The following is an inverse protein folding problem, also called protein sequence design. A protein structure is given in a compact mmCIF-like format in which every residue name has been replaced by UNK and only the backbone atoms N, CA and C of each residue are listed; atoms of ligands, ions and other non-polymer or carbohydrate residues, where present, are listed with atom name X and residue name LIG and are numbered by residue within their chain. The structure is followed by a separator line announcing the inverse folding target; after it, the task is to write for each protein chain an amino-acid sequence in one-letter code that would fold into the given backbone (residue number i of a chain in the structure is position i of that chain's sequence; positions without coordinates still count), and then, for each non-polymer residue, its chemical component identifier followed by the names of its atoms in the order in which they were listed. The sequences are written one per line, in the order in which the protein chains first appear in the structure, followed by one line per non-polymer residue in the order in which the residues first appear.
data_IF_768214728087
#
_entry.id   IF_768214728087
#
_cell.length_a   1.000
_cell.length_b   1.000
_cell.length_c   1.000
_cell.angle_alpha   90.00
_cell.angle_beta   90.00
_cell.angle_gamma   90.00
#
_symmetry.space_group_name_H-M   'P 1'
#
loop_
_entity.id
_entity.type
_entity.pdbx_description
1 polymer ?
#
# COMPACT_ATOMS: atom_id res chain seq x y z
N UNK A 1 -35.70 -6.50 4.34
CA UNK A 1 -35.89 -5.26 4.44
C UNK A 1 -34.01 -5.14 3.90
N UNK A 2 -34.45 -3.97 2.98
CA UNK A 2 -33.03 -3.42 2.66
C UNK A 2 -32.37 -2.44 3.49
N UNK A 3 -31.06 -2.49 3.54
CA UNK A 3 -30.22 -1.46 4.12
C UNK A 3 -30.52 0.20 4.26
N UNK A 4 -30.72 1.12 5.49
CA UNK A 4 -30.97 2.22 5.04
C UNK A 4 -29.55 2.80 4.25
N UNK A 5 -29.85 3.64 3.21
CA UNK A 5 -29.05 4.22 2.74
C UNK A 5 -27.44 4.89 3.17
N UNK A 6 -27.89 5.55 4.89
CA UNK A 6 -26.83 6.14 5.45
C UNK A 6 -25.89 5.09 5.91
N UNK A 7 -25.96 3.94 6.61
CA UNK A 7 -25.31 2.74 6.84
C UNK A 7 -24.44 2.00 5.45
N UNK A 8 -25.37 1.88 3.99
CA UNK A 8 -24.82 1.16 2.82
C UNK A 8 -23.37 2.04 2.74
N UNK A 9 -23.13 3.89 2.98
CA UNK A 9 -22.63 4.69 2.43
C UNK A 9 -21.48 4.36 3.57
N UNK A 10 -21.46 4.22 4.45
CA UNK A 10 -20.49 3.71 5.67
C UNK A 10 -19.72 2.80 5.60
N UNK A 11 -20.29 1.77 5.08
CA UNK A 11 -19.91 0.24 4.85
C UNK A 11 -19.06 0.37 3.56
N UNK A 12 -19.53 1.00 2.48
CA UNK A 12 -18.95 1.28 1.34
C UNK A 12 -17.61 2.45 1.78
N UNK A 13 -17.67 3.55 2.26
CA UNK A 13 -16.44 4.17 2.69
C UNK A 13 -15.26 3.48 3.57
N UNK A 14 -15.83 2.60 4.51
CA UNK A 14 -14.99 1.45 5.49
C UNK A 14 -14.04 0.55 4.12
N UNK A 15 -14.73 -0.14 3.30
CA UNK A 15 -14.31 -1.03 2.30
C UNK A 15 -13.50 0.09 1.23
N UNK A 16 -14.07 1.08 1.00
CA UNK A 16 -12.09 1.91 0.22
C UNK A 16 -11.20 2.15 1.22
N UNK A 17 -11.39 1.95 1.93
CA UNK A 17 -10.28 2.60 3.12
C UNK A 17 -9.31 1.31 3.60
N UNK A 18 -10.42 0.26 3.84
CA UNK A 18 -9.01 -0.74 4.20
C UNK A 18 -8.58 -1.56 2.74
N UNK A 19 -9.33 -1.07 1.36
CA UNK A 19 -8.37 -1.86 -0.15
C UNK A 19 -7.29 -0.50 0.02
N UNK A 20 -7.28 0.47 0.23
CA UNK A 20 -6.68 1.45 0.62
C UNK A 20 -5.51 0.91 0.99
N UNK A 21 -5.58 0.79 1.79
CA UNK A 21 -4.65 0.50 3.17
C UNK A 21 -3.73 -0.88 2.62
N UNK A 22 -4.58 -1.88 2.13
CA UNK A 22 -3.94 -3.13 2.02
C UNK A 22 -3.29 -2.85 0.64
N UNK A 23 -3.62 -2.15 -0.44
CA UNK A 23 -3.00 -2.58 -1.25
C UNK A 23 -1.54 -1.68 -0.95
N UNK A 24 -1.25 -0.64 -0.67
CA UNK A 24 -0.59 0.47 -0.16
C UNK A 24 0.82 -0.70 0.50
N UNK A 25 0.29 -1.49 1.61
CA UNK A 25 0.94 -2.30 2.07
C UNK A 25 1.28 -3.55 1.29
N UNK A 26 0.96 -4.26 0.80
CA UNK A 26 0.86 -5.46 -0.36
C UNK A 26 2.59 -4.68 -1.01
N UNK A 27 1.96 -3.57 -1.29
CA UNK A 27 3.11 -2.72 -2.16
C UNK A 27 4.15 -2.46 -1.51
N UNK A 28 3.89 -1.81 -0.72
CA UNK A 28 5.50 -1.95 0.49
C UNK A 28 6.62 -2.69 0.90
N UNK A 29 5.71 -4.18 0.95
CA UNK A 29 5.73 -5.32 0.79
C UNK A 29 6.92 -5.73 -0.35
N UNK A 30 6.59 -5.42 -1.85
CA UNK A 30 6.65 -5.21 -3.18
C UNK A 30 8.45 -4.91 -2.95
N UNK A 31 8.40 -3.52 -2.66
CA UNK A 31 9.39 -2.95 -2.63
C UNK A 31 10.48 -3.56 -1.95
N UNK A 32 10.20 -3.89 -0.64
CA UNK A 32 10.96 -4.39 0.20
C UNK A 32 11.70 -5.77 -0.41
N UNK A 33 11.05 -6.66 -0.76
CA UNK A 33 11.71 -8.13 -1.33
C UNK A 33 12.66 -7.65 -2.71
N UNK A 34 12.20 -6.78 -3.62
CA UNK A 34 13.01 -6.42 -4.45
C UNK A 34 14.20 -5.45 -3.50
N UNK A 35 14.13 -4.73 -2.75
CA UNK A 35 15.90 -4.27 -2.22
C UNK A 35 16.06 -5.36 -1.67
N UNK A 36 15.64 -6.35 -1.25
CA UNK A 36 16.40 -7.34 -0.02
C UNK A 36 17.39 -8.35 -1.56
N UNK A 37 16.58 -8.26 -2.81
CA UNK A 37 16.70 -9.11 -3.86
C UNK A 37 18.32 -8.17 -4.20
N UNK A 38 18.01 -7.32 -4.41
CA UNK A 38 19.04 -6.34 -5.10
C UNK A 38 20.51 -6.33 -3.97
N UNK A 39 20.13 -5.90 -2.58
CA UNK A 39 21.26 -5.92 -1.33
C UNK A 39 21.68 -7.39 -1.48
N UNK A 40 21.58 -8.51 -1.30
CA UNK A 40 21.98 -9.72 -1.88
C UNK A 40 22.96 -9.92 -2.75
N UNK A 41 22.57 -9.74 -3.50
CA UNK A 41 23.81 -9.49 -4.87
C UNK A 41 24.86 -8.34 -5.21
N UNK A 42 24.65 -7.32 -3.97
CA UNK A 42 25.08 -6.00 -3.81
C UNK A 42 25.30 -5.17 -4.84
N UNK A 43 23.76 -5.43 -4.90
CA UNK A 43 23.37 -4.05 -6.50
C UNK A 43 22.66 -2.82 -6.01
N UNK A 44 23.70 -2.18 -6.78
CA UNK A 44 22.89 -0.22 -6.35
C UNK A 44 21.20 -0.47 -6.87
N UNK A 45 20.65 -0.39 -6.43
CA UNK A 45 19.01 -0.21 -7.04
C UNK A 45 18.31 0.68 -7.36
N UNK A 46 19.47 2.21 -7.52
CA UNK A 46 18.31 3.65 -7.93
C UNK A 46 18.74 3.36 -9.52
N UNK A 47 19.43 2.06 -10.04
CA UNK A 47 19.46 2.39 -11.62
C UNK A 47 18.18 0.80 -12.12
N UNK A 48 17.78 0.02 -11.15
CA UNK A 48 17.29 -1.01 -11.75
C UNK A 48 15.78 -0.52 -11.80
N UNK A 49 15.11 -0.76 -12.80
CA UNK A 49 13.92 -0.52 -13.46
C UNK A 49 12.49 -1.13 -12.38
N UNK A 50 12.76 -2.51 -12.02
CA UNK A 50 11.85 -2.90 -11.37
C UNK A 50 11.61 -1.98 -9.69
N UNK A 51 12.69 -1.61 -9.33
CA UNK A 51 12.58 -0.69 -8.25
C UNK A 51 12.12 0.53 -8.51
N UNK A 52 12.50 1.37 -9.19
CA UNK A 52 11.96 2.26 -9.81
C UNK A 52 10.36 2.40 -9.81
N UNK A 53 9.89 0.99 -10.68
CA UNK A 53 8.69 1.32 -10.97
C UNK A 53 7.90 0.99 -9.84
N UNK A 54 8.35 -0.33 -8.50
CA UNK A 54 8.04 -0.28 -7.81
C UNK A 54 7.72 0.49 -6.08
N UNK A 55 8.95 1.56 -6.32
CA UNK A 55 8.65 2.79 -5.76
C UNK A 55 7.61 3.93 -6.38
N UNK A 56 7.36 4.09 -7.41
CA UNK A 56 6.39 4.93 -8.41
C UNK A 56 4.83 4.10 -8.04
N UNK A 57 4.96 3.18 -7.88
CA UNK A 57 3.63 2.55 -7.45
C UNK A 57 3.38 2.58 -6.18
N UNK A 58 4.27 2.68 -5.06
CA UNK A 58 4.25 2.94 -3.75
C UNK A 58 3.79 4.61 -3.51
N UNK A 59 4.58 5.55 -4.13
CA UNK A 59 3.94 6.57 -4.36
C UNK A 59 2.49 6.96 -4.34
N UNK A 60 2.19 6.32 -5.22
CA UNK A 60 1.08 6.46 -6.19
C UNK A 60 -0.38 5.53 -5.01
N UNK A 61 0.10 4.82 -4.65
CA UNK A 61 -0.89 4.21 -3.71
C UNK A 61 -1.12 4.88 -2.04
N UNK A 62 0.22 5.53 -1.94
CA UNK A 62 0.26 6.03 -0.54
C UNK A 62 -0.02 7.24 -0.63
N UNK A 63 -0.61 8.02 -1.90
CA UNK A 63 -1.28 9.44 -2.32
C UNK A 63 -2.96 8.97 -2.28
N UNK A 64 -3.31 8.16 -2.64
CA UNK A 64 -4.30 7.05 -2.25
C UNK A 64 -5.04 6.86 -1.16
N UNK A 65 -3.94 6.32 -0.17
CA UNK A 65 -4.60 5.91 0.99
C UNK A 65 -4.35 7.49 1.87
N UNK A 66 -3.54 8.38 1.73
CA UNK A 66 -3.92 10.26 2.64
C UNK A 66 -4.98 10.36 2.01
N UNK A 67 -5.35 10.70 0.40
CA UNK A 67 -6.79 11.06 0.18
C UNK A 67 -7.87 10.15 1.10
N UNK A 68 -7.63 8.97 1.89
CA UNK A 68 -8.68 8.06 2.53
C UNK A 68 -8.09 8.70 4.06
N UNK A 69 -7.63 9.07 4.18
CA UNK A 69 -7.04 9.42 5.89
C UNK A 69 -6.20 8.55 6.46
N UNK A 70 -5.17 7.85 5.55
CA UNK A 70 -4.58 7.00 6.19
C UNK A 70 -3.39 7.47 6.05
N UNK A 71 -2.50 7.59 6.84
CA UNK A 71 -0.62 7.83 7.10
C UNK A 71 -0.17 6.39 7.08
N UNK A 72 1.77 6.61 6.92
CA UNK A 72 2.00 5.84 6.26
C UNK A 72 2.57 4.70 7.54
N UNK A 73 2.29 5.28 8.95
CA UNK A 73 2.35 4.05 10.09
C UNK A 73 1.57 2.77 9.60
N UNK A 74 -0.19 3.62 9.74
CA UNK A 74 -1.32 2.45 9.10
C UNK A 74 -0.48 1.93 8.12
N UNK A 75 0.04 1.94 7.16
CA UNK A 75 0.36 1.15 6.16
C UNK A 75 1.57 0.56 6.86
N UNK A 76 2.66 0.96 7.40
CA UNK A 76 3.65 0.43 8.23
C UNK A 76 3.02 -1.15 8.71
N UNK A 77 1.93 -0.70 9.45
CA UNK A 77 1.52 -2.20 10.54
C UNK A 77 0.87 -2.54 9.74
N UNK A 78 -0.15 -2.44 8.53
CA UNK A 78 -0.81 -3.17 7.64
C UNK A 78 -0.14 -4.32 7.35
N UNK A 79 1.36 -3.42 6.73
CA UNK A 79 2.85 -4.00 5.63
C UNK A 79 3.20 -5.13 6.66
N UNK A 80 3.23 -5.08 8.13
CA UNK A 80 3.97 -5.77 9.04
C UNK A 80 3.18 -7.25 9.27
N UNK A 81 1.67 -6.76 9.51
CA UNK A 81 0.32 -7.87 9.88
C UNK A 81 0.69 -9.03 8.81
N UNK A 82 0.86 -8.52 7.22
CA UNK A 82 0.59 -9.10 6.13
C UNK A 82 1.68 -9.85 5.61
N UNK A 83 3.19 -9.71 6.37
CA UNK A 83 4.26 -10.66 6.50
C UNK A 83 4.40 -12.05 6.26
#
# INVERSE_FOLDING_TARGET
MSKPAWLQSQLDDRARTADAVGAAADQMNVCRRIADGLNAKGQDHTSDPYWQAAVGESHRLTAVAEAAGIDVHDIGAEAARRR
#
